data_IF_671470513352
#
_entry.id   IF_671470513352
#
_cell.length_a   1.000
_cell.length_b   1.000
_cell.length_c   1.000
_cell.angle_alpha   90.00
_cell.angle_beta   90.00
_cell.angle_gamma   90.00
#
_symmetry.space_group_name_H-M   'P 1'
#
loop_
_entity.id
_entity.type
_entity.pdbx_description
1 polymer ?
#
# COMPACT_ATOMS: atom_id res chain seq x y z
N UNK A 1 13.33 -32.33 -7.66
CA UNK A 1 12.57 -31.06 -8.14
C UNK A 1 12.67 -30.63 -8.93
N UNK A 2 11.16 -30.31 -10.09
CA UNK A 2 11.68 -29.12 -10.90
C UNK A 2 12.15 -27.72 -10.09
N UNK A 3 12.50 -26.34 -10.63
CA UNK A 3 12.86 -25.08 -9.82
C UNK A 3 11.62 -24.70 -9.93
N UNK A 4 10.40 -24.79 -10.00
CA UNK A 4 9.30 -23.75 -9.80
C UNK A 4 9.08 -24.33 -8.27
N UNK A 5 9.23 -25.95 -8.17
CA UNK A 5 8.40 -26.80 -7.33
C UNK A 5 9.73 -26.38 -5.78
N UNK A 6 10.69 -26.40 -6.48
CA UNK A 6 11.82 -25.68 -5.64
C UNK A 6 12.00 -23.88 -5.00
N UNK A 7 11.41 -23.20 -5.76
CA UNK A 7 11.53 -21.64 -5.32
C UNK A 7 9.83 -21.76 -4.58
N UNK A 8 8.98 -22.63 -4.77
CA UNK A 8 7.81 -22.49 -3.79
C UNK A 8 8.01 -22.89 -2.29
N UNK A 9 8.67 -24.30 -2.16
CA UNK A 9 9.44 -24.44 -1.18
C UNK A 9 10.26 -23.78 -0.42
N UNK A 10 11.53 -23.02 -0.98
CA UNK A 10 12.12 -22.64 -0.27
C UNK A 10 12.13 -20.98 -0.21
N UNK A 11 11.43 -20.43 -0.93
CA UNK A 11 10.94 -19.18 -1.17
C UNK A 11 9.86 -18.70 -1.15
N UNK A 12 8.69 -18.87 -1.64
CA UNK A 12 7.38 -18.23 -1.04
C UNK A 12 6.65 -18.90 -0.01
N UNK A 13 7.35 -20.27 0.21
CA UNK A 13 6.29 -20.74 1.91
C UNK A 13 7.35 -19.66 2.91
N UNK A 14 8.76 -19.97 2.94
CA UNK A 14 9.13 -18.84 3.69
C UNK A 14 8.75 -17.27 3.81
N UNK A 15 8.37 -16.80 2.64
CA UNK A 15 7.63 -15.20 2.23
C UNK A 15 6.25 -15.60 2.67
N UNK A 16 5.49 -16.75 3.01
CA UNK A 16 3.82 -16.58 3.43
C UNK A 16 3.74 -16.79 4.54
N UNK A 17 5.03 -17.30 5.12
CA UNK A 17 5.02 -17.67 7.04
C UNK A 17 5.47 -16.03 7.33
N UNK A 18 6.24 -14.93 6.78
CA UNK A 18 6.51 -13.89 7.94
C UNK A 18 5.36 -12.91 8.05
N UNK A 19 4.12 -12.59 7.24
CA UNK A 19 2.98 -11.82 7.27
C UNK A 19 2.10 -13.19 8.39
N UNK A 20 1.85 -14.12 8.13
CA UNK A 20 1.20 -15.05 8.95
C UNK A 20 1.31 -15.12 10.37
N UNK A 21 2.90 -14.95 10.27
CA UNK A 21 3.75 -14.91 12.05
C UNK A 21 3.46 -13.75 12.35
N UNK A 22 3.66 -12.88 11.81
CA UNK A 22 3.32 -11.14 12.37
C UNK A 22 2.02 -11.09 12.83
N UNK A 23 0.72 -11.91 12.28
CA UNK A 23 -0.69 -11.76 12.03
C UNK A 23 -0.85 -12.81 13.50
N UNK A 24 -0.35 -13.78 13.50
CA UNK A 24 -0.64 -14.63 14.92
C UNK A 24 0.07 -13.81 15.90
N UNK A 25 1.02 -13.14 16.03
CA UNK A 25 1.70 -12.56 16.94
C UNK A 25 1.36 -11.32 17.68
N UNK A 26 0.84 -10.76 16.67
CA UNK A 26 -0.13 -9.37 17.00
C UNK A 26 -1.81 -9.13 17.33
N UNK A 27 -2.38 -10.28 16.52
CA UNK A 27 -3.16 -10.75 17.05
C UNK A 27 -3.91 -11.69 18.36
N UNK A 28 -2.62 -12.79 18.60
CA UNK A 28 -3.20 -13.21 19.55
C UNK A 28 -2.72 -13.22 21.24
N UNK A 29 -3.32 -13.34 21.80
CA UNK A 29 -3.68 -13.14 23.14
C UNK A 29 -2.92 -14.28 24.29
N UNK A 30 -2.93 -15.02 23.65
CA UNK A 30 -2.23 -16.44 24.40
C UNK A 30 -0.66 -16.33 24.42
N UNK A 31 0.19 -16.57 25.29
CA UNK A 31 1.20 -16.64 25.36
C UNK A 31 2.06 -17.38 24.11
N UNK A 32 1.53 -18.80 24.20
CA UNK A 32 2.18 -19.70 23.61
C UNK A 32 1.85 -19.69 21.66
N UNK A 33 0.84 -19.24 21.62
CA UNK A 33 0.13 -18.61 20.21
C UNK A 33 1.79 -17.19 19.35
N UNK A 34 1.61 -16.09 20.27
CA UNK A 34 2.58 -15.62 19.97
C UNK A 34 4.12 -15.83 19.83
N UNK A 35 4.15 -16.43 20.58
CA UNK A 35 5.83 -17.71 20.67
C UNK A 35 5.62 -18.27 19.34
N UNK A 36 4.74 -18.91 18.81
CA UNK A 36 4.97 -19.49 17.83
C UNK A 36 4.54 -18.28 16.63
N UNK A 37 3.41 -17.54 16.82
CA UNK A 37 3.99 -16.31 15.30
C UNK A 37 4.75 -15.59 15.30
N UNK A 38 5.54 -15.33 16.29
CA UNK A 38 7.27 -15.18 16.48
C UNK A 38 8.08 -16.17 15.61
N UNK A 39 8.16 -17.58 16.35
CA UNK A 39 9.11 -18.42 15.56
C UNK A 39 8.62 -18.70 13.68
N UNK A 40 7.32 -18.41 13.47
CA UNK A 40 7.34 -18.95 12.32
C UNK A 40 7.77 -17.49 11.12
N UNK A 41 7.44 -16.21 11.96
CA UNK A 41 8.21 -15.02 11.30
C UNK A 41 9.48 -15.19 11.11
N UNK A 42 10.30 -15.65 12.22
CA UNK A 42 11.57 -15.66 12.30
C UNK A 42 11.96 -16.68 11.30
N UNK A 43 11.74 -18.08 10.75
CA UNK A 43 11.90 -18.95 10.30
C UNK A 43 11.65 -18.42 8.90
N UNK A 44 10.33 -17.88 8.67
CA UNK A 44 10.36 -17.05 6.93
C UNK A 44 11.46 -16.47 7.31
N UNK A 45 11.70 -15.22 7.64
CA UNK A 45 12.62 -14.57 7.67
C UNK A 45 13.84 -15.32 7.51
N UNK A 46 14.14 -16.00 7.95
CA UNK A 46 15.88 -16.85 7.82
C UNK A 46 15.66 -17.38 6.68
N UNK A 47 14.29 -18.20 6.47
CA UNK A 47 14.33 -18.75 5.02
C UNK A 47 14.68 -17.71 3.28
N UNK A 48 14.37 -16.52 3.84
CA UNK A 48 14.58 -15.33 2.66
C UNK A 48 15.86 -15.18 2.76
N UNK A 49 15.99 -15.35 3.31
CA UNK A 49 17.29 -14.63 4.05
C UNK A 49 18.58 -15.67 3.07
N UNK A 50 18.27 -17.15 3.44
CA UNK A 50 18.95 -18.04 2.92
C UNK A 50 18.94 -18.44 1.45
N UNK A 51 18.03 -17.99 1.17
CA UNK A 51 17.20 -18.09 -0.12
C UNK A 51 18.38 -18.24 -1.37
N UNK A 52 19.51 -17.00 -1.17
CA UNK A 52 20.57 -17.04 -2.13
C UNK A 52 21.06 -18.51 -2.46
N UNK A 53 21.47 -18.85 -1.09
CA UNK A 53 22.38 -20.25 -1.35
C UNK A 53 21.15 -21.74 -1.46
N UNK A 54 19.78 -21.73 -1.39
CA UNK A 54 18.66 -22.74 -1.32
C UNK A 54 18.15 -22.59 -2.77
N UNK A 55 18.25 -22.26 -3.54
CA UNK A 55 17.28 -21.69 -4.62
C UNK A 55 18.41 -20.84 -5.63
N UNK A 56 19.78 -20.60 -5.85
CA UNK A 56 20.48 -20.00 -6.50
C UNK A 56 20.07 -19.70 -8.27
N UNK A 57 19.30 -20.53 -9.02
CA UNK A 57 19.06 -20.40 -10.49
C UNK A 57 17.47 -19.73 -10.24
N UNK A 58 16.77 -19.63 -9.20
CA UNK A 58 15.56 -18.97 -9.21
C UNK A 58 15.46 -17.37 -9.45
N UNK A 59 14.56 -16.82 -10.39
CA UNK A 59 13.93 -15.70 -10.82
C UNK A 59 13.73 -15.19 -9.42
N UNK A 60 12.93 -15.62 -8.51
CA UNK A 60 12.90 -14.89 -7.30
C UNK A 60 13.60 -14.75 -6.32
N UNK A 61 15.04 -15.23 -6.63
CA UNK A 61 16.12 -14.51 -5.95
C UNK A 61 16.26 -12.79 -6.07
N UNK A 62 15.74 -12.73 -7.30
CA UNK A 62 16.34 -11.32 -7.57
C UNK A 62 15.58 -10.60 -7.39
N UNK A 63 14.20 -10.59 -7.03
CA UNK A 63 13.14 -10.47 -6.05
C UNK A 63 13.57 -9.89 -4.40
N UNK A 64 14.02 -11.41 -3.83
CA UNK A 64 14.24 -11.30 -2.85
C UNK A 64 15.45 -9.96 -2.53
N UNK A 65 16.56 -9.98 -3.93
CA UNK A 65 17.69 -9.09 -3.50
C UNK A 65 17.20 -7.61 -3.96
N UNK A 66 16.40 -7.51 -4.40
CA UNK A 66 15.84 -5.85 -4.25
C UNK A 66 15.04 -5.72 -3.21
N UNK A 67 14.52 -6.52 -2.79
CA UNK A 67 13.08 -6.07 -1.26
C UNK A 67 14.88 -5.74 0.16
N UNK A 68 15.55 -6.77 -0.42
CA UNK A 68 16.90 -6.31 0.48
C UNK A 68 17.57 -5.24 0.18
N UNK A 69 17.51 -4.44 -0.48
CA UNK A 69 18.06 -3.29 -1.06
C UNK A 69 17.24 -2.23 -0.68
N UNK A 70 15.59 -2.67 -0.97
CA UNK A 70 14.65 -1.28 -0.24
C UNK A 70 14.31 -1.36 1.34
N UNK A 71 14.74 -2.29 1.62
CA UNK A 71 14.30 -2.06 3.72
C UNK A 71 15.24 -0.82 3.89
N UNK A 72 16.40 -0.71 3.77
CA UNK A 72 17.06 0.73 4.45
C UNK A 72 16.73 2.05 4.20
N UNK A 73 16.21 2.20 2.55
CA UNK A 73 15.61 3.61 2.42
C UNK A 73 14.40 3.78 3.08
N UNK A 74 13.46 2.67 2.69
CA UNK A 74 12.19 2.08 3.27
C UNK A 74 11.84 2.25 4.79
N UNK A 75 13.05 1.78 5.68
CA UNK A 75 12.69 1.86 6.54
C UNK A 75 12.91 3.14 7.58
N UNK A 76 14.14 4.21 7.02
CA UNK A 76 14.23 5.48 7.25
C UNK A 76 12.99 5.98 6.68
N UNK A 77 12.25 6.39 5.36
CA UNK A 77 10.88 6.69 5.04
C UNK A 77 9.87 6.88 5.90
N UNK A 78 9.74 5.51 6.13
CA UNK A 78 8.67 5.21 6.95
C UNK A 78 8.93 5.07 8.62
N UNK A 79 9.88 5.11 9.39
CA UNK A 79 10.19 5.25 10.66
C UNK A 79 10.09 7.84 10.43
N UNK A 80 11.07 8.23 9.68
CA UNK A 80 10.79 9.42 9.31
C UNK A 80 9.54 9.78 9.16
N UNK A 81 8.74 9.31 8.39
CA UNK A 81 7.11 9.88 8.34
C UNK A 81 6.36 9.72 9.82
N UNK A 82 6.81 8.59 10.42
CA UNK A 82 6.21 8.50 11.88
C UNK A 82 6.66 9.27 12.70
N UNK A 83 7.56 9.41 13.13
CA UNK A 83 8.24 10.59 14.05
C UNK A 83 7.99 12.02 13.60
N UNK A 84 7.43 12.27 12.00
CA UNK A 84 6.79 13.67 11.66
C UNK A 84 5.46 14.08 12.27
N UNK A 85 4.62 12.34 11.95
CA UNK A 85 3.44 12.20 12.33
C UNK A 85 2.77 13.10 13.62
N UNK A 86 3.65 11.60 14.53
CA UNK A 86 3.31 11.43 16.03
C UNK A 86 3.96 12.64 16.74
N UNK A 87 4.54 13.39 16.21
CA UNK A 87 5.10 14.49 17.11
C UNK A 87 4.51 15.98 16.69
N UNK A 88 3.64 15.88 15.79
CA UNK A 88 2.28 16.58 15.27
C UNK A 88 1.50 16.94 16.27
N UNK A 89 0.69 17.85 15.58
CA UNK A 89 -0.85 18.30 16.48
C UNK A 89 -1.30 16.63 16.63
N UNK A 90 -1.51 16.09 17.42
CA UNK A 90 -1.63 14.97 17.43
C UNK A 90 -2.69 14.35 18.44
N UNK A 91 -3.97 14.20 19.07
CA UNK A 91 -4.78 14.35 20.16
C UNK A 91 -4.14 13.22 21.29
N UNK A 92 -3.94 12.39 21.14
CA UNK A 92 -3.13 11.49 22.18
C UNK A 92 -1.74 10.86 21.43
N UNK A 93 -0.99 10.21 22.56
CA UNK A 93 0.14 9.64 22.21
C UNK A 93 1.58 10.54 21.59
N UNK A 94 1.11 11.95 21.70
CA UNK A 94 1.88 12.49 20.99
C UNK A 94 3.92 12.50 21.47
N UNK A 95 4.42 12.42 20.60
CA UNK A 95 5.84 12.39 20.54
C UNK A 95 6.42 13.38 21.23
N UNK A 96 7.65 13.93 21.69
CA UNK A 96 8.45 15.17 21.96
C UNK A 96 8.40 16.03 20.30
N UNK A 97 8.54 17.27 20.69
CA UNK A 97 8.55 18.43 19.81
C UNK A 97 9.88 18.18 18.72
N UNK A 98 11.38 17.82 19.83
CA UNK A 98 12.55 17.58 19.34
C UNK A 98 12.49 16.66 17.65
N UNK A 99 12.00 15.31 18.17
CA UNK A 99 11.76 14.14 17.60
C UNK A 99 10.99 14.24 16.29
N UNK A 100 10.45 15.57 15.81
CA UNK A 100 10.22 16.03 14.48
C UNK A 100 10.87 16.54 13.55
N UNK A 101 12.04 16.93 14.46
CA UNK A 101 13.60 17.15 13.31
C UNK A 101 14.47 15.68 12.93
N UNK A 102 14.38 14.82 14.15
CA UNK A 102 14.94 13.88 13.83
C UNK A 102 13.90 13.17 12.68
N UNK A 103 12.58 12.81 13.04
CA UNK A 103 11.89 12.35 11.73
C UNK A 103 12.13 12.97 10.36
N UNK A 104 12.30 14.44 9.94
CA UNK A 104 12.35 14.65 8.86
C UNK A 104 14.08 14.79 8.50
N UNK A 105 14.69 14.69 9.51
CA UNK A 105 16.34 14.34 8.76
C UNK A 105 16.16 12.80 8.43
N UNK A 106 15.57 12.07 8.87
CA UNK A 106 15.43 10.50 8.54
C UNK A 106 14.76 9.85 6.90
N UNK A 107 13.44 10.75 6.96
CA UNK A 107 12.65 11.24 5.74
C UNK A 107 13.66 11.72 4.46
N UNK A 108 14.20 12.39 4.97
CA UNK A 108 15.23 13.19 4.33
C UNK A 108 16.48 12.47 3.35
N UNK A 109 16.93 11.78 4.53
CA UNK A 109 18.33 10.62 4.17
C UNK A 109 17.57 9.42 3.50
N UNK A 110 16.69 8.78 3.99
CA UNK A 110 15.91 7.61 3.32
C UNK A 110 15.28 8.24 2.13
N UNK A 111 15.21 9.72 1.75
CA UNK A 111 14.36 9.85 0.78
C UNK A 111 15.88 9.98 -0.28
N UNK A 112 17.06 10.60 -0.32
CA UNK A 112 18.35 10.64 -0.96
C UNK A 112 18.79 9.75 -1.40
N UNK A 113 18.95 8.24 -0.44
CA UNK A 113 19.19 7.26 -0.62
C UNK A 113 18.36 6.36 -1.26
N UNK A 114 16.95 6.48 -1.36
CA UNK A 114 16.08 5.95 -2.25
C UNK A 114 16.22 6.41 -3.96
N UNK A 115 16.50 7.70 -4.14
CA UNK A 115 16.37 8.37 -5.13
C UNK A 115 18.06 8.17 -5.64
N UNK A 116 19.01 7.92 -5.34
CA UNK A 116 20.25 7.89 -5.51
C UNK A 116 20.91 6.31 -6.06
N UNK A 117 19.72 5.61 -5.43
CA UNK A 117 19.71 4.19 -6.06
C UNK A 117 19.34 3.93 -7.47
N UNK A 118 18.69 5.14 -8.33
CA UNK A 118 18.86 5.34 -9.71
C UNK A 118 20.00 5.52 -10.23
N UNK A 119 20.77 6.97 -9.34
CA UNK A 119 21.77 8.04 -10.45
C UNK A 119 23.07 7.84 -9.81
N UNK A 120 23.44 6.89 -8.82
CA UNK A 120 24.69 7.12 -7.91
C UNK A 120 25.07 5.42 -8.07
N UNK A 121 26.22 4.62 -7.69
CA UNK A 121 26.76 3.52 -7.54
C UNK A 121 25.57 2.60 -6.30
N UNK A 122 24.92 3.28 -6.17
CA UNK A 122 23.45 1.98 -5.46
C UNK A 122 22.93 1.23 -5.98
N UNK A 123 22.39 1.30 -7.53
CA UNK A 123 21.22 0.79 -8.33
C UNK A 123 21.88 -0.99 -8.51
N UNK A 124 20.46 -1.62 -7.54
CA UNK A 124 20.49 -2.82 -7.11
C UNK A 124 21.11 -3.53 -8.57
N UNK A 125 22.33 -4.18 -8.18
CA UNK A 125 22.53 -5.29 -9.22
C UNK A 125 22.88 -6.67 -8.70
N UNK A 126 22.69 -7.69 -9.33
CA UNK A 126 22.91 -8.92 -9.01
C UNK A 126 23.87 -9.45 -10.08
N UNK A 127 24.81 -10.03 -9.77
CA UNK A 127 26.11 -10.93 -10.80
C UNK A 127 26.15 -9.84 -11.55
N UNK A 128 26.92 -8.60 -10.75
CA UNK A 128 26.99 -7.31 -11.88
C UNK A 128 26.25 -7.30 -13.28
N UNK A 129 25.16 -7.24 -13.16
CA UNK A 129 23.40 -6.99 -13.94
C UNK A 129 23.09 -6.50 -12.99
N UNK A 130 22.23 -5.14 -13.77
CA UNK A 130 21.17 -4.37 -12.94
C UNK A 130 19.72 -5.78 -12.49
N UNK A 131 19.62 -5.66 -11.39
CA UNK A 131 18.52 -6.35 -11.25
C UNK A 131 17.03 -5.69 -11.75
N UNK A 132 16.91 -7.26 -12.57
CA UNK A 132 15.73 -6.97 -13.60
C UNK A 132 14.38 -6.27 -12.62
N UNK A 133 14.02 -6.40 -11.58
CA UNK A 133 12.82 -6.18 -11.24
C UNK A 133 12.96 -4.69 -10.56
N UNK A 134 14.36 -4.09 -10.52
CA UNK A 134 14.38 -2.96 -10.00
C UNK A 134 13.98 -1.33 -11.51
N UNK A 135 14.61 -2.53 -12.67
CA UNK A 135 13.99 -1.71 -14.30
C UNK A 135 12.68 -1.86 -13.89
N UNK A 136 11.65 -2.89 -13.66
CA UNK A 136 10.48 -2.81 -13.64
C UNK A 136 9.50 -1.46 -12.87
N UNK A 137 10.39 -1.79 -11.28
CA UNK A 137 10.00 -1.27 -9.89
C UNK A 137 10.08 0.10 -10.41
N UNK A 138 11.14 0.72 -10.37
CA UNK A 138 11.36 1.95 -10.32
C UNK A 138 10.77 3.22 -11.78
N UNK A 139 10.23 3.18 -12.60
CA UNK A 139 9.33 3.56 -13.41
C UNK A 139 7.81 3.22 -13.39
N UNK A 140 7.46 2.32 -12.33
CA UNK A 140 6.27 1.80 -12.43
C UNK A 140 5.55 2.86 -10.94
N UNK A 141 6.67 2.55 -9.96
CA UNK A 141 6.51 3.54 -8.77
C UNK A 141 6.60 4.88 -8.64
N UNK A 142 7.35 5.59 -9.69
CA UNK A 142 7.40 6.92 -10.51
C UNK A 142 6.09 7.13 -10.27
N UNK A 143 6.12 6.24 -11.74
CA UNK A 143 4.44 6.55 -12.31
C UNK A 143 3.24 6.52 -11.64
N UNK A 144 3.39 5.47 -10.84
CA UNK A 144 1.75 4.87 -10.16
C UNK A 144 1.94 6.46 -9.19
N UNK A 145 3.26 6.67 -8.44
CA UNK A 145 2.83 7.72 -7.44
C UNK A 145 2.65 8.69 -7.53
N UNK A 146 3.12 9.76 -9.10
CA UNK A 146 2.76 10.32 -9.69
C UNK A 146 0.78 10.66 -9.73
N UNK A 147 0.54 9.12 -10.40
CA UNK A 147 -1.15 9.22 -10.53
C UNK A 147 -2.08 9.13 -9.37
N UNK A 148 -1.50 8.86 -8.10
CA UNK A 148 -2.25 8.67 -6.90
C UNK A 148 -1.90 9.93 -6.64
N UNK A 149 -0.98 11.01 -6.39
CA UNK A 149 -1.20 12.18 -5.60
C UNK A 149 -1.57 12.85 -6.45
N UNK A 150 -1.89 12.94 -7.69
CA UNK A 150 -2.64 13.87 -8.67
C UNK A 150 -4.43 13.79 -8.53
N UNK A 151 -4.47 12.24 -8.46
CA UNK A 151 -5.96 11.70 -8.12
C UNK A 151 -6.37 12.01 -6.49
N UNK A 152 -5.46 12.24 -5.86
CA UNK A 152 -5.78 12.20 -4.45
C UNK A 152 -5.72 13.66 -4.77
N UNK A 153 -4.77 14.57 -4.85
CA UNK A 153 -5.58 15.72 -5.10
C UNK A 153 -6.40 16.28 -5.52
N UNK A 154 -6.85 16.00 -6.69
CA UNK A 154 -7.92 16.13 -7.73
C UNK A 154 -9.23 15.48 -6.81
N UNK A 155 -9.85 14.22 -6.01
CA UNK A 155 -10.14 14.45 -4.85
C UNK A 155 -10.45 14.87 -4.06
N UNK A 156 -9.17 15.42 -3.08
CA UNK A 156 -9.48 16.66 -2.30
C UNK A 156 -10.04 17.88 -2.74
N UNK A 157 -9.97 18.66 -3.96
CA UNK A 157 -10.25 19.76 -4.42
C UNK A 157 -11.93 19.15 -4.99
N UNK A 158 -12.50 18.13 -5.10
CA UNK A 158 -13.80 18.28 -5.84
C UNK A 158 -14.72 17.60 -4.46
N UNK A 159 -14.55 16.78 -3.64
CA UNK A 159 -15.43 16.12 -2.48
C UNK A 159 -14.65 16.88 -1.53
N UNK A 160 -13.66 17.27 -1.07
CA UNK A 160 -13.24 17.79 0.02
C UNK A 160 -13.43 19.07 0.81
N UNK A 161 -14.23 19.29 1.39
CA UNK A 161 -15.09 20.65 1.98
C UNK A 161 -13.29 21.18 2.75
N UNK A 162 -13.11 22.16 1.70
CA UNK A 162 -12.14 23.12 2.62
C UNK A 162 -10.37 22.57 2.77
N UNK A 163 -10.24 21.72 1.67
CA UNK A 163 -9.03 21.28 1.86
C UNK A 163 -7.97 21.12 0.70
N UNK A 164 -8.44 22.34 0.63
CA UNK A 164 -7.24 23.25 -0.54
C UNK A 164 -5.85 23.30 -0.40
N UNK A 165 -5.47 23.46 1.10
CA UNK A 165 -3.97 23.37 1.33
C UNK A 165 -3.52 21.76 1.51
N UNK A 166 -4.18 21.08 1.52
CA UNK A 166 -3.92 19.93 1.31
C UNK A 166 -3.66 19.25 -0.12
N UNK A 167 -4.71 19.85 -0.75
CA UNK A 167 -4.60 19.40 -2.27
C UNK A 167 -3.39 20.08 -3.16
N UNK A 168 -3.08 21.12 -2.74
CA UNK A 168 -1.74 21.96 -3.35
C UNK A 168 -0.49 20.87 -2.58
N UNK A 169 -0.42 20.46 -1.61
CA UNK A 169 0.91 19.60 -1.37
C UNK A 169 0.83 18.80 -2.12
N UNK A 170 -0.10 17.86 -2.30
CA UNK A 170 -0.15 16.73 -3.24
C UNK A 170 0.33 16.97 -4.27
N UNK A 171 -0.61 18.14 -5.26
CA UNK A 171 0.01 18.68 -6.55
C UNK A 171 1.16 18.83 -6.54
N UNK A 172 1.47 19.51 -5.52
CA UNK A 172 3.43 19.78 -5.63
C UNK A 172 4.09 18.57 -5.41
N UNK A 173 3.67 17.68 -4.85
CA UNK A 173 4.13 15.82 -4.85
C UNK A 173 4.18 15.44 -5.69
N UNK A 174 3.06 15.51 -6.41
CA UNK A 174 3.31 14.93 -8.14
C UNK A 174 4.06 15.30 -8.61
N UNK A 175 4.04 16.75 -9.24
CA UNK A 175 4.97 17.41 -9.88
C UNK A 175 6.17 16.96 -9.86
N UNK A 176 6.82 17.50 -8.48
CA UNK A 176 7.93 16.85 -8.06
C UNK A 176 8.58 15.51 -8.47
N UNK A 177 7.60 14.14 -8.28
CA UNK A 177 7.64 13.34 -8.58
C UNK A 177 7.60 13.12 -10.70
N UNK A 178 7.04 13.53 -10.89
CA UNK A 178 6.85 13.50 -12.34
C UNK A 178 7.84 14.60 -13.25
N UNK A 179 8.68 15.49 -12.51
CA UNK A 179 9.83 16.20 -12.45
C UNK A 179 11.18 14.64 -12.62
N UNK A 180 11.22 13.70 -11.51
CA UNK A 180 12.17 13.02 -11.17
C UNK A 180 12.46 12.07 -12.70
N UNK A 181 11.09 11.85 -13.42
CA UNK A 181 10.45 10.76 -14.37
C UNK A 181 11.11 12.00 -15.67
N UNK A 182 10.95 12.83 -15.34
CA UNK A 182 11.57 13.23 -16.74
C UNK A 182 13.28 13.54 -16.49
N UNK A 183 13.49 13.41 -15.23
CA UNK A 183 15.37 13.47 -15.08
C UNK A 183 15.69 12.14 -15.46
N UNK A 184 15.58 11.38 -15.18
CA UNK A 184 15.26 9.68 -15.63
C UNK A 184 14.88 9.54 -16.99
N UNK A 185 14.37 10.31 -17.56
CA UNK A 185 14.41 10.30 -19.28
C UNK A 185 15.48 10.49 -20.05
N UNK A 186 16.01 12.03 -19.36
CA UNK A 186 17.02 12.81 -20.04
C UNK A 186 18.18 12.57 -19.59
N UNK A 187 18.81 12.37 -18.28
CA UNK A 187 19.79 12.25 -17.97
C UNK A 187 20.46 10.55 -17.25
N UNK A 188 21.52 10.10 -17.90
CA UNK A 188 21.56 8.85 -17.62
C UNK A 188 21.86 8.44 -16.05
N UNK A 189 21.55 7.27 -15.24
CA UNK A 189 21.96 6.85 -14.34
C UNK A 189 22.97 6.51 -14.66
N UNK A 190 23.78 6.00 -12.97
CA UNK A 190 25.30 4.90 -13.43
C UNK A 190 25.29 3.50 -13.98
N UNK A 191 24.08 3.18 -14.01
CA UNK A 191 24.02 1.54 -14.18
C UNK A 191 22.57 1.49 -15.45
N UNK A 192 22.00 2.47 -15.37
CA UNK A 192 20.83 2.40 -16.00
C UNK A 192 20.42 3.44 -17.22
N UNK A 193 20.74 3.44 -18.30
CA UNK A 193 20.41 4.55 -18.85
C UNK A 193 19.35 5.04 -18.92
N UNK A 194 19.44 6.57 -19.84
CA UNK A 194 17.98 6.65 -20.27
C UNK A 194 16.79 6.05 -21.61
N UNK A 195 17.63 5.41 -22.42
CA UNK A 195 17.03 4.92 -23.41
C UNK A 195 16.04 3.64 -22.77
N UNK A 196 16.88 2.79 -21.78
CA UNK A 196 16.81 1.67 -21.14
C UNK A 196 15.27 2.50 -20.12
N UNK A 197 15.19 2.85 -19.31
CA UNK A 197 14.14 4.26 -18.24
C UNK A 197 13.34 3.95 -19.11
N UNK A 198 13.14 4.82 -20.25
CA UNK A 198 12.16 5.21 -21.02
C UNK A 198 11.46 3.99 -21.51
N UNK A 199 11.90 2.74 -21.99
CA UNK A 199 11.82 1.75 -22.86
C UNK A 199 10.63 0.86 -21.67
N UNK A 200 11.36 1.21 -20.68
CA UNK A 200 10.22 0.40 -18.94
C UNK A 200 9.42 1.33 -18.64
N UNK A 201 9.85 2.71 -18.40
CA UNK A 201 8.70 4.03 -18.68
C UNK A 201 6.94 3.35 -19.18
N UNK A 202 7.82 2.85 -20.70
CA UNK A 202 6.38 2.86 -21.17
C UNK A 202 5.76 1.56 -20.97
N UNK A 203 6.87 0.68 -21.13
CA UNK A 203 5.85 -0.84 -20.07
C UNK A 203 5.13 -0.76 -18.63
N UNK A 204 5.53 0.08 -17.83
CA UNK A 204 4.77 0.12 -17.19
C UNK A 204 3.46 0.98 -17.27
N UNK A 205 3.67 2.02 -17.82
CA UNK A 205 2.52 3.29 -18.21
C UNK A 205 1.03 1.91 -19.08
N UNK A 206 1.54 1.21 -20.04
CA UNK A 206 0.90 -0.06 -20.58
C UNK A 206 0.39 -0.42 -19.54
N UNK A 207 0.96 -1.28 -18.51
CA UNK A 207 0.72 -2.39 -17.47
C UNK A 207 -0.12 -1.91 -16.44
N UNK A 208 -0.34 -0.34 -16.07
CA UNK A 208 -0.98 0.11 -14.87
C UNK A 208 -2.25 0.70 -15.89
N UNK A 209 -2.46 1.30 -17.08
CA UNK A 209 -3.24 1.44 -17.99
C UNK A 209 -4.30 0.40 -17.85
N UNK A 210 -3.79 -1.11 -18.17
CA UNK A 210 -4.11 -2.43 -18.42
C UNK A 210 -5.06 -2.77 -17.09
N UNK A 211 -4.23 -2.40 -16.26
CA UNK A 211 -4.93 -2.70 -14.74
C UNK A 211 -5.80 -1.97 -14.63
N UNK A 212 -6.16 -0.69 -14.61
CA UNK A 212 -7.18 0.80 -14.62
C UNK A 212 -8.55 -0.09 -15.40
N UNK A 213 -8.37 -0.47 -16.81
CA UNK A 213 -9.06 -0.89 -17.36
C UNK A 213 -10.00 -2.05 -16.97
N UNK A 214 -8.86 -3.15 -16.84
CA UNK A 214 -9.59 -4.32 -16.42
C UNK A 214 -10.23 -4.23 -14.87
N UNK A 215 -9.78 -3.04 -14.05
CA UNK A 215 -10.62 -2.63 -12.93
C UNK A 215 -11.71 -2.24 -13.06
N UNK A 216 -11.88 -1.28 -14.22
CA UNK A 216 -12.82 -0.55 -14.61
C UNK A 216 -14.38 -1.50 -15.23
N UNK A 217 -13.67 -2.69 -16.30
CA UNK A 217 -14.20 -3.16 -16.49
C UNK A 217 -14.83 -4.74 -15.44
N UNK A 218 -14.22 -5.16 -14.66
CA UNK A 218 -14.59 -5.84 -13.18
C UNK A 218 -15.92 -5.10 -12.60
N UNK A 219 -15.68 -3.69 -12.49
CA UNK A 219 -16.80 -3.13 -11.62
C UNK A 219 -18.12 -2.90 -12.25
N UNK A 220 -18.07 -2.92 -13.39
CA UNK A 220 -18.98 -3.03 -14.51
C UNK A 220 -19.76 -4.37 -14.83
N UNK A 221 -18.71 -5.06 -14.83
CA UNK A 221 -19.26 -7.05 -14.74
C UNK A 221 -19.89 -7.05 -13.31
N UNK A 222 -19.58 -6.60 -12.18
CA UNK A 222 -19.84 -6.77 -11.13
C UNK A 222 -21.06 -6.50 -10.78
N UNK A 223 -21.15 -5.09 -10.98
CA UNK A 223 -22.63 -4.12 -11.31
C UNK A 223 -23.57 -4.88 -11.84
N UNK A 224 -23.44 -5.37 -13.34
CA UNK A 224 -24.10 -5.62 -14.27
C UNK A 224 -24.95 -6.91 -13.75
N UNK A 225 -23.74 -7.57 -12.85
CA UNK A 225 -24.41 -8.98 -12.60
C UNK A 225 -25.94 -8.75 -11.32
N UNK A 226 -25.33 -7.48 -10.24
CA UNK A 226 -25.95 -7.10 -9.11
C UNK A 226 -27.27 -6.71 -9.89
N UNK A 227 -27.71 -5.69 -11.28
CA UNK A 227 -28.81 -5.30 -11.36
C UNK A 227 -29.34 -6.88 -12.23
N UNK A 228 -28.79 -7.85 -12.92
CA UNK A 228 -29.53 -8.43 -12.98
C UNK A 228 -30.20 -9.65 -12.16
N UNK A 229 -29.67 -9.98 -11.12
CA UNK A 229 -30.00 -10.40 -10.13
C UNK A 229 -30.74 -9.83 -9.05
N UNK A 230 -30.84 -8.51 -9.52
CA UNK A 230 -32.04 -7.63 -8.73
C UNK A 230 -33.30 -7.54 -8.87
N UNK A 231 -33.51 -7.58 -10.59
CA UNK A 231 -34.21 -7.69 -11.27
C UNK A 231 -35.10 -9.05 -11.60
N UNK A 232 -34.30 -10.16 -10.89
CA UNK A 232 -34.88 -11.46 -10.60
C UNK A 232 -35.52 -11.37 -9.61
N UNK A 233 -36.06 -10.66 -8.32
CA UNK A 233 -36.17 -11.10 -7.58
C UNK A 233 -37.66 -10.57 -7.48
N UNK A 234 -38.41 -11.72 -7.17
CA UNK A 234 -39.87 -10.95 -6.96
C UNK A 234 -40.17 -9.66 -5.84
N UNK A 235 -41.72 -9.10 -6.30
CA UNK A 235 -41.71 -8.13 -5.15
C UNK A 235 -41.58 -8.63 -3.76
N UNK A 236 -41.25 -7.68 -3.11
CA UNK A 236 -41.64 -7.92 -1.88
C UNK A 236 -43.07 -7.59 -1.28
N UNK A 237 -43.15 -8.53 -0.56
CA UNK A 237 -44.80 -8.65 0.23
C UNK A 237 -45.07 -7.79 0.56
N UNK A 238 -46.41 -7.28 0.16
CA UNK A 238 -47.25 -5.87 0.83
C UNK A 238 -47.18 -5.92 2.08
N UNK A 239 -46.73 -5.25 3.25
CA UNK A 239 -46.52 -5.71 4.54
C UNK A 239 -48.07 -5.03 4.27
N UNK A 240 -49.00 -6.17 5.39
CA UNK A 240 -50.18 -5.98 5.96
C UNK A 240 -50.49 -4.59 7.13
N UNK A 241 -51.72 -3.76 6.98
CA UNK A 241 -51.74 -2.80 7.27
C UNK A 241 -51.51 -3.27 8.95
N UNK A 242 -50.78 -1.76 9.80
CA UNK A 242 -50.74 -2.44 11.14
C UNK A 242 -51.90 -2.74 11.89
N UNK A 243 -51.77 -4.06 12.95
CA UNK A 243 -52.70 -4.49 13.68
C UNK A 243 -52.76 -3.37 14.51
N UNK A 244 -54.29 -3.47 15.61
CA UNK A 244 -54.73 -2.68 16.70
C UNK A 244 -53.59 -2.84 17.51
N UNK A 245 -53.16 -3.94 17.68
CA UNK A 245 -52.02 -4.57 18.54
C UNK A 245 -50.52 -3.38 18.70
N UNK A 246 -50.08 -3.30 17.23
CA UNK A 246 -49.26 -2.78 16.88
C UNK A 246 -49.33 -1.27 17.14
N UNK A 247 -50.70 -0.72 16.61
CA UNK A 247 -51.03 0.73 16.87
C UNK A 247 -50.89 0.40 18.32
N UNK A 248 -51.17 0.18 19.15
CA UNK A 248 -50.89 0.11 20.50
C UNK A 248 -49.65 0.41 21.33
N UNK A 249 -48.80 -0.66 20.51
CA UNK A 249 -47.40 -0.84 21.19
C UNK A 249 -46.78 0.32 20.70
N UNK A 250 -47.13 0.97 19.59
CA UNK A 250 -46.26 2.00 19.13
C UNK A 250 -47.01 3.21 19.13
N UNK A 251 -48.20 3.38 19.65
CA UNK A 251 -48.90 4.20 20.63
C UNK A 251 -48.53 4.64 21.97
N UNK A 252 -47.82 3.41 22.41
CA UNK A 252 -47.26 3.44 24.03
C UNK A 252 -45.60 3.75 24.09
N UNK A 253 -44.74 3.50 22.43
CA UNK A 253 -43.54 4.01 22.76
C UNK A 253 -43.61 5.33 22.32
N UNK A 254 -44.48 5.81 21.58
CA UNK A 254 -45.02 7.48 21.15
C UNK A 254 -44.70 7.88 22.50
N UNK A 255 -46.13 7.78 23.70
CA UNK A 255 -46.33 8.17 24.59
C UNK A 255 -45.29 8.01 25.58
N UNK A 256 -44.06 7.43 25.86
CA UNK A 256 -43.43 6.90 26.15
C UNK A 256 -42.29 8.18 26.19
N UNK A 257 -42.03 8.24 25.09
CA UNK A 257 -41.08 9.26 24.68
C UNK A 257 -41.91 10.96 24.64
N UNK A 258 -43.06 11.14 24.14
CA UNK A 258 -43.89 12.47 23.95
C UNK A 258 -43.48 13.09 25.20
N UNK A 259 -42.86 13.56 25.56
CA UNK A 259 -42.65 14.25 27.01
C UNK A 259 -40.98 14.06 27.76
N UNK A 260 -39.86 13.79 26.64
CA UNK A 260 -38.57 13.96 27.06
C UNK A 260 -38.23 14.79 28.52
N UNK A 261 -38.10 14.05 29.44
CA UNK A 261 -37.45 14.69 30.62
C UNK A 261 -36.57 16.30 29.77
N UNK A 262 -36.75 17.10 30.21
CA UNK A 262 -35.91 18.05 30.46
C UNK A 262 -35.30 17.87 31.46
N UNK A 263 -34.00 16.98 30.74
CA UNK A 263 -32.83 17.11 32.34
C UNK A 263 -31.51 18.37 31.50
N UNK A 264 -31.79 19.37 32.64
CA UNK A 264 -30.99 20.23 33.24
C UNK A 264 -30.13 19.22 33.59
#
# INVERSE_FOLDING_TARGET
MDAMAQAALWFWLPVALIPLGIWIFLSSKESLQRRMGQAMALLGLTGVVLSPWTVPESPSIAAGHLVGFLIGPAALLLAGLYLVAFSGNVAVGKLPKSDRRLGVMAFLIGFVWFTGMHWWNLTPSLDGEVNRYWLVFWPTFLLLLTCLCSASALSLRVIGDRRTKESNVLWFVSGFVFSLIVLAMTIDGSAVDAASFRYHLWLAGADLLGTAVGFAIAVLVFGGVIMLHERSLEEPPSVHPPTPKEFEHVAAIVSANIGGEESE
#
